data_IF_124530994824
#
_entry.id   IF_124530994824
#
_cell.length_a   1.000
_cell.length_b   1.000
_cell.length_c   1.000
_cell.angle_alpha   90.00
_cell.angle_beta   90.00
_cell.angle_gamma   90.00
#
_symmetry.space_group_name_H-M   'P 1'
#
loop_
_entity.id
_entity.type
_entity.pdbx_description
1 polymer ?
#
# COMPACT_ATOMS: atom_id res chain seq x y z
N UNK A 1 3.19 -18.75 -35.89
CA UNK A 1 4.64 -19.50 -36.18
C UNK A 1 5.53 -18.91 -35.93
N UNK A 2 6.29 -18.74 -34.42
CA UNK A 2 7.45 -19.18 -34.34
C UNK A 2 8.82 -19.00 -34.88
N UNK A 3 9.36 -18.46 -34.16
CA UNK A 3 10.98 -18.75 -33.90
C UNK A 3 11.10 -18.34 -32.88
N UNK A 4 12.07 -19.29 -32.01
CA UNK A 4 13.04 -19.32 -30.84
C UNK A 4 14.24 -19.12 -31.11
N UNK A 5 15.24 -18.60 -30.29
CA UNK A 5 16.77 -18.17 -30.25
C UNK A 5 17.43 -19.38 -30.18
N UNK A 6 18.36 -19.67 -31.26
CA UNK A 6 18.94 -20.99 -30.98
C UNK A 6 20.17 -20.13 -29.92
N UNK A 7 20.85 -21.65 -29.21
CA UNK A 7 22.08 -21.10 -28.92
C UNK A 7 22.83 -22.95 -28.72
N UNK A 8 22.63 -22.99 -29.68
CA UNK A 8 24.02 -24.26 -29.74
C UNK A 8 25.31 -23.48 -29.19
N UNK A 9 26.26 -24.73 -28.79
CA UNK A 9 26.68 -26.19 -29.04
C UNK A 9 27.76 -26.45 -27.55
N UNK A 10 27.55 -28.15 -27.96
CA UNK A 10 28.75 -28.85 -27.90
C UNK A 10 28.71 -30.29 -27.55
N UNK A 11 28.97 -30.92 -28.83
CA UNK A 11 29.35 -32.57 -29.10
C UNK A 11 30.78 -32.21 -29.39
N UNK A 12 31.09 -33.17 -28.27
CA UNK A 12 32.49 -34.25 -28.73
C UNK A 12 32.35 -35.34 -27.77
N UNK A 13 31.77 -36.14 -28.13
CA UNK A 13 32.49 -37.84 -28.40
C UNK A 13 33.72 -37.98 -27.43
N UNK A 14 33.48 -38.95 -26.71
CA UNK A 14 34.78 -40.48 -26.29
C UNK A 14 34.29 -41.15 -25.89
N UNK A 15 33.51 -42.61 -25.76
CA UNK A 15 34.01 -43.55 -24.67
C UNK A 15 35.28 -44.26 -24.86
N UNK A 16 35.69 -44.97 -23.37
CA UNK A 16 35.68 -45.39 -23.49
C UNK A 16 35.39 -46.73 -22.26
N UNK A 17 35.85 -47.92 -23.09
CA UNK A 17 35.31 -49.39 -22.47
C UNK A 17 36.06 -49.92 -21.01
N UNK A 18 36.08 -50.26 -20.03
CA UNK A 18 36.64 -50.86 -19.16
C UNK A 18 37.02 -49.71 -18.07
N UNK A 19 35.62 -50.09 -16.73
CA UNK A 19 35.73 -50.94 -16.10
C UNK A 19 35.03 -50.86 -14.74
N UNK A 20 34.29 -52.13 -14.65
CA UNK A 20 32.87 -52.25 -13.43
C UNK A 20 33.68 -51.95 -12.25
N UNK A 21 33.80 -50.55 -11.67
CA UNK A 21 34.23 -50.55 -9.93
C UNK A 21 33.79 -49.01 -9.42
N UNK A 22 33.04 -48.40 -10.59
CA UNK A 22 32.91 -47.22 -10.30
C UNK A 22 31.22 -46.76 -10.27
N UNK A 23 30.47 -47.56 -10.43
CA UNK A 23 28.65 -47.63 -10.50
C UNK A 23 28.36 -46.90 -9.42
N UNK A 24 28.72 -47.21 -8.04
CA UNK A 24 28.24 -46.67 -6.75
C UNK A 24 28.46 -45.39 -6.94
N UNK A 25 29.27 -44.59 -6.72
CA UNK A 25 29.07 -43.07 -6.91
C UNK A 25 28.74 -42.48 -8.63
N UNK A 26 28.76 -42.62 -9.14
CA UNK A 26 27.82 -41.77 -10.55
C UNK A 26 26.53 -42.00 -9.70
N UNK A 27 26.01 -43.23 -9.30
CA UNK A 27 24.33 -43.28 -9.13
C UNK A 27 23.92 -41.73 -7.83
N UNK A 28 25.01 -41.88 -6.70
CA UNK A 28 25.08 -41.07 -6.25
C UNK A 28 24.94 -39.26 -6.76
N UNK A 29 25.94 -39.00 -7.82
CA UNK A 29 26.08 -38.26 -8.19
C UNK A 29 24.69 -37.51 -9.38
N UNK A 30 23.96 -38.53 -9.90
CA UNK A 30 22.92 -38.56 -10.49
C UNK A 30 21.51 -38.36 -9.79
N UNK A 31 22.10 -38.97 -8.64
CA UNK A 31 20.84 -38.79 -7.63
C UNK A 31 20.84 -37.09 -6.82
N UNK A 32 21.80 -37.03 -6.51
CA UNK A 32 22.42 -35.18 -6.34
C UNK A 32 22.11 -34.42 -6.58
N UNK A 33 22.01 -34.76 -8.38
CA UNK A 33 21.45 -33.38 -9.52
C UNK A 33 19.87 -33.88 -9.36
N UNK A 34 19.40 -34.67 -9.75
CA UNK A 34 18.48 -34.52 -9.91
C UNK A 34 17.06 -34.40 -8.66
N UNK A 35 17.60 -34.15 -7.55
CA UNK A 35 17.59 -33.74 -6.29
C UNK A 35 17.73 -32.02 -5.92
N UNK A 36 18.92 -31.55 -6.66
CA UNK A 36 19.18 -30.23 -7.06
C UNK A 36 18.33 -29.64 -8.19
N UNK A 37 17.36 -30.12 -8.82
CA UNK A 37 16.78 -29.26 -9.99
C UNK A 37 15.28 -29.68 -9.45
N UNK A 38 14.74 -30.77 -9.09
CA UNK A 38 13.48 -30.83 -7.80
C UNK A 38 13.64 -30.06 -6.91
N UNK A 39 14.81 -29.36 -6.13
CA UNK A 39 14.74 -28.80 -5.55
C UNK A 39 14.45 -26.89 -5.75
N UNK A 40 14.92 -26.94 -7.17
CA UNK A 40 15.14 -25.42 -7.59
C UNK A 40 13.59 -25.59 -8.29
N UNK A 41 12.90 -26.85 -8.97
CA UNK A 41 11.37 -27.02 -9.36
C UNK A 41 10.56 -26.14 -8.39
N UNK A 42 10.71 -26.82 -6.87
CA UNK A 42 9.73 -26.11 -5.77
C UNK A 42 9.92 -24.92 -5.39
N UNK A 43 10.95 -24.43 -6.10
CA UNK A 43 11.56 -22.82 -5.77
C UNK A 43 10.67 -22.18 -6.79
N UNK A 44 10.25 -22.81 -7.94
CA UNK A 44 10.15 -21.80 -9.35
C UNK A 44 8.25 -21.83 -8.75
N UNK A 45 7.92 -22.13 -8.17
CA UNK A 45 5.70 -21.40 -8.52
C UNK A 45 5.95 -19.65 -8.55
N UNK A 46 6.61 -19.41 -8.31
CA UNK A 46 6.36 -17.58 -8.78
C UNK A 46 6.59 -17.70 -10.39
N UNK A 47 5.76 -17.70 -10.80
CA UNK A 47 5.50 -17.05 -11.99
C UNK A 47 5.89 -15.79 -12.47
N UNK A 48 6.86 -15.89 -13.12
CA UNK A 48 7.37 -14.26 -13.29
C UNK A 48 6.31 -13.09 -14.00
N UNK A 49 6.71 -12.29 -13.41
CA UNK A 49 5.22 -11.31 -13.31
C UNK A 49 5.96 -10.23 -14.70
N UNK A 50 4.95 -10.28 -15.96
CA UNK A 50 5.28 -9.58 -16.64
C UNK A 50 5.21 -7.37 -16.55
N UNK A 51 6.46 -7.41 -17.17
CA UNK A 51 6.60 -6.00 -17.13
C UNK A 51 5.18 -5.20 -17.51
N UNK A 52 5.05 -4.37 -16.50
CA UNK A 52 3.62 -3.42 -16.67
C UNK A 52 2.67 -4.09 -16.19
N UNK A 53 2.70 -4.77 -15.16
CA UNK A 53 1.36 -5.61 -14.60
C UNK A 53 0.50 -4.95 -13.48
N UNK A 54 -0.09 -4.32 -13.83
CA UNK A 54 -0.91 -4.00 -12.99
C UNK A 54 -1.28 -4.81 -11.83
N UNK A 55 -0.77 -4.33 -10.24
CA UNK A 55 -0.97 -5.01 -9.10
C UNK A 55 -1.38 -4.39 -7.83
N UNK A 56 -2.01 -4.95 -7.06
CA UNK A 56 -2.80 -4.46 -5.77
C UNK A 56 -1.67 -5.00 -4.81
N UNK A 57 -0.87 -3.99 -4.25
CA UNK A 57 0.03 -4.43 -3.07
C UNK A 57 -0.41 -3.16 -1.90
N UNK A 58 0.24 -3.62 -0.60
CA UNK A 58 0.38 -2.61 0.62
C UNK A 58 1.18 -1.70 0.19
N UNK A 59 0.83 -0.20 0.73
CA UNK A 59 1.48 1.18 0.64
C UNK A 59 2.65 0.68 1.09
N UNK A 60 2.77 0.57 2.18
CA UNK A 60 4.68 0.01 2.64
C UNK A 60 5.46 -0.63 1.99
N UNK A 61 4.85 -1.30 1.18
CA UNK A 61 5.46 -2.08 -0.22
C UNK A 61 5.80 -1.36 -1.20
N UNK A 62 4.87 -0.95 -1.68
CA UNK A 62 4.42 -0.23 -3.10
C UNK A 62 5.90 0.83 -2.34
N UNK A 63 5.75 1.65 -1.80
CA UNK A 63 6.94 2.77 -1.55
C UNK A 63 7.86 2.51 -1.34
N UNK A 64 9.10 0.96 -0.74
CA UNK A 64 9.75 0.59 -0.68
C UNK A 64 10.41 -0.09 -2.68
N UNK A 65 9.42 -0.13 -3.36
CA UNK A 65 9.62 -0.60 -4.32
C UNK A 65 9.57 0.64 -5.33
N UNK A 66 8.72 1.31 -5.26
CA UNK A 66 9.03 3.09 -5.82
C UNK A 66 10.05 3.96 -5.73
N UNK A 67 10.84 3.95 -4.17
CA UNK A 67 12.11 4.27 -3.94
C UNK A 67 13.51 3.36 -4.94
N UNK A 68 13.12 2.45 -5.20
CA UNK A 68 14.00 1.69 -5.76
C UNK A 68 13.62 1.31 -7.34
N UNK A 69 12.59 2.20 -7.48
CA UNK A 69 12.20 2.39 -9.43
C UNK A 69 11.91 0.98 -9.89
N UNK A 70 11.62 0.09 -8.89
CA UNK A 70 10.67 -1.38 -9.87
C UNK A 70 9.45 -1.38 -10.00
N UNK A 71 8.47 -0.27 -9.37
CA UNK A 71 7.28 -0.32 -9.62
C UNK A 71 7.08 1.43 -9.33
N UNK A 72 5.80 1.44 -10.20
CA UNK A 72 5.18 3.03 -10.05
C UNK A 72 3.54 2.52 -9.40
N UNK A 73 4.02 4.00 -8.64
CA UNK A 73 2.50 4.00 -7.53
C UNK A 73 1.05 4.85 -8.41
N UNK A 74 0.38 4.09 -8.74
CA UNK A 74 -0.60 5.38 -9.82
C UNK A 74 -1.64 5.73 -8.38
N UNK A 75 -1.89 6.59 -8.43
CA UNK A 75 -2.87 7.37 -8.07
C UNK A 75 -4.57 6.61 -7.41
N UNK A 76 -4.56 6.59 -6.40
CA UNK A 76 -6.08 5.79 -5.53
C UNK A 76 -7.28 7.30 -6.48
N UNK A 77 -8.50 6.21 -7.07
CA UNK A 77 -9.73 7.47 -7.29
C UNK A 77 -10.05 8.34 -5.60
N UNK A 78 -9.44 7.88 -4.30
CA UNK A 78 -9.83 8.44 -3.84
C UNK A 78 -9.07 9.99 -3.08
N UNK A 79 -7.54 10.13 -4.21
CA UNK A 79 -7.06 10.99 -3.93
C UNK A 79 -6.85 11.82 -5.53
N UNK A 80 -8.00 11.58 -6.30
CA UNK A 80 -8.03 12.41 -7.67
C UNK A 80 -8.34 13.78 -7.57
N UNK A 81 -7.66 14.23 -8.77
CA UNK A 81 -8.53 15.59 -8.90
C UNK A 81 -9.44 16.29 -8.53
N UNK A 82 -10.00 15.60 -9.00
CA UNK A 82 -12.12 15.51 -9.14
C UNK A 82 -12.29 15.52 -7.26
N UNK A 83 -11.89 14.73 -6.46
CA UNK A 83 -12.13 14.29 -5.02
C UNK A 83 -11.50 16.05 -4.48
N UNK A 84 -10.26 16.60 -4.71
CA UNK A 84 -9.66 17.48 -4.19
C UNK A 84 -10.50 18.57 -4.23
N UNK A 85 -10.74 18.97 -5.27
CA UNK A 85 -11.71 19.83 -5.84
C UNK A 85 -12.75 20.16 -5.08
N UNK A 86 -13.66 19.02 -4.89
CA UNK A 86 -14.41 19.01 -3.98
C UNK A 86 -14.46 18.75 -2.52
N UNK A 87 -13.05 18.14 -1.99
CA UNK A 87 -13.26 18.57 -0.55
C UNK A 87 -13.00 20.03 -0.13
N UNK A 88 -12.26 20.61 -1.69
CA UNK A 88 -11.64 21.82 -1.29
C UNK A 88 -13.35 22.75 -0.75
N UNK A 89 -14.26 22.52 -1.95
CA UNK A 89 -15.70 23.08 -2.15
C UNK A 89 -16.27 22.95 -0.78
N UNK A 90 -16.86 21.99 -0.46
CA UNK A 90 -17.61 21.62 0.86
C UNK A 90 -16.97 20.62 1.80
N UNK A 91 -16.10 21.05 2.31
CA UNK A 91 -14.63 20.35 3.25
C UNK A 91 -15.48 19.43 4.31
N UNK A 92 -16.75 20.06 5.10
CA UNK A 92 -17.80 19.53 5.99
C UNK A 92 -18.42 18.38 5.84
N UNK A 93 -18.88 18.21 4.27
CA UNK A 93 -20.02 17.05 3.79
C UNK A 93 -19.59 16.09 3.57
N UNK A 94 -18.02 15.96 3.04
CA UNK A 94 -17.28 15.23 2.76
C UNK A 94 -17.39 13.85 4.09
N UNK A 95 -17.60 12.57 3.39
CA UNK A 95 -17.51 11.37 3.94
C UNK A 95 -15.94 10.87 4.15
N UNK A 96 -15.14 11.22 4.55
CA UNK A 96 -13.49 10.56 4.41
C UNK A 96 -13.31 9.79 5.36
N UNK A 97 -14.25 9.16 6.12
CA UNK A 97 -13.72 7.51 6.34
C UNK A 97 -14.36 6.60 5.80
N UNK A 98 -15.37 7.11 4.57
CA UNK A 98 -15.70 6.11 3.73
C UNK A 98 -14.71 5.82 2.79
N UNK A 99 -13.83 6.43 2.55
CA UNK A 99 -13.06 6.78 1.91
C UNK A 99 -11.53 5.93 1.90
N UNK A 100 -11.07 6.41 3.37
CA UNK A 100 -10.04 5.86 4.13
C UNK A 100 -10.27 6.20 5.75
N UNK A 101 -9.93 5.41 6.66
CA UNK A 101 -9.96 5.86 7.87
C UNK A 101 -9.19 6.55 8.51
N UNK A 102 -7.73 6.55 7.72
CA UNK A 102 -6.56 7.40 7.40
C UNK A 102 -5.89 8.38 6.66
N UNK A 103 -6.98 8.96 6.56
CA UNK A 103 -7.25 9.66 4.90
C UNK A 103 -6.42 10.65 4.86
N UNK A 104 -5.61 11.60 6.12
CA UNK A 104 -4.87 12.37 6.11
C UNK A 104 -3.38 11.96 5.82
N UNK A 105 -2.93 10.78 6.53
CA UNK A 105 -1.64 9.88 6.50
C UNK A 105 -1.76 9.21 5.62
N UNK A 106 -2.17 8.86 5.01
CA UNK A 106 -2.20 7.80 3.87
C UNK A 106 -1.91 8.90 2.24
N UNK A 107 -2.97 9.94 2.76
CA UNK A 107 -2.71 11.32 1.05
C UNK A 107 -1.07 11.97 1.43
N UNK A 108 -0.51 11.97 2.51
CA UNK A 108 1.22 12.75 2.53
C UNK A 108 2.17 11.72 2.85
N UNK A 109 1.63 10.34 2.59
CA UNK A 109 2.89 9.46 1.92
C UNK A 109 2.38 9.07 0.56
N UNK A 110 0.99 8.71 0.10
CA UNK A 110 0.98 9.07 -1.43
C UNK A 110 1.56 10.49 -2.20
N UNK A 111 1.80 11.75 -1.89
CA UNK A 111 2.09 12.48 -2.11
C UNK A 111 3.70 12.53 -2.15
N UNK A 112 4.40 11.82 -1.10
CA UNK A 112 5.99 11.74 -1.43
C UNK A 112 6.35 10.93 -2.13
N UNK A 113 5.62 9.89 -2.74
CA UNK A 113 6.06 9.01 -3.98
C UNK A 113 4.99 9.13 -5.31
N UNK A 114 4.80 10.03 -5.17
CA UNK A 114 4.16 10.92 -6.27
C UNK A 114 4.47 11.61 -7.38
N UNK A 115 3.92 12.00 -8.54
CA UNK A 115 4.92 13.04 -9.83
C UNK A 115 4.80 14.10 -8.94
N UNK A 116 5.74 15.21 -9.50
CA UNK A 116 6.29 16.29 -9.19
C UNK A 116 4.91 17.34 -9.03
N UNK A 117 4.11 17.40 -9.67
CA UNK A 117 2.60 18.27 -9.08
C UNK A 117 1.99 17.55 -8.40
N UNK A 118 1.47 16.45 -8.02
CA UNK A 118 0.98 15.90 -6.94
C UNK A 118 1.80 16.51 -5.99
N UNK A 119 2.80 16.19 -5.54
CA UNK A 119 3.35 16.13 -4.83
C UNK A 119 3.50 17.56 -3.85
N UNK A 120 2.73 18.32 -4.57
CA UNK A 120 2.85 20.29 -4.25
C UNK A 120 1.25 20.13 -3.84
N UNK A 121 0.82 19.51 -4.97
CA UNK A 121 -0.63 20.18 -4.78
C UNK A 121 -1.80 19.57 -3.54
N UNK A 122 -1.07 17.90 -3.45
CA UNK A 122 -2.32 17.16 -3.01
C UNK A 122 -1.53 17.19 -1.10
N UNK A 123 -0.71 17.53 -0.77
CA UNK A 123 -0.63 17.78 0.53
C UNK A 123 -0.91 19.25 0.79
N UNK A 124 -0.96 20.94 0.38
CA UNK A 124 -1.88 21.42 0.42
C UNK A 124 -3.48 21.70 0.39
N UNK A 125 -3.90 20.73 -0.52
CA UNK A 125 -5.61 20.48 -0.27
C UNK A 125 -5.87 19.89 1.31
N UNK A 126 -4.81 18.56 1.25
CA UNK A 126 -5.58 18.08 2.23
C UNK A 126 -5.12 19.12 3.80
N UNK A 127 -4.12 19.75 3.93
CA UNK A 127 -3.93 20.35 5.09
C UNK A 127 -5.30 22.12 4.96
N UNK A 128 -5.39 22.41 4.25
CA UNK A 128 -6.20 23.12 4.15
C UNK A 128 -8.04 22.67 3.90
N UNK A 129 -7.94 21.76 4.14
CA UNK A 129 -9.03 20.91 3.96
C UNK A 129 -9.71 20.44 5.97
N UNK A 130 -8.48 19.90 6.21
CA UNK A 130 -8.43 19.88 7.72
C UNK A 130 -8.37 21.29 8.45
N UNK A 131 -7.99 21.98 8.39
CA UNK A 131 -7.80 23.50 9.12
C UNK A 131 -9.38 24.06 8.72
N UNK A 132 -10.03 23.62 8.13
CA UNK A 132 -11.49 24.03 7.56
C UNK A 132 -12.50 23.52 8.36
N UNK A 133 -12.12 22.10 8.39
CA UNK A 133 -13.02 21.00 9.17
C UNK A 133 -12.83 21.19 10.80
N UNK A 134 -11.45 21.57 11.41
CA UNK A 134 -11.25 21.47 12.33
C UNK A 134 -12.41 22.38 13.18
N UNK A 135 -12.04 23.76 12.99
CA UNK A 135 -13.07 24.32 14.21
C UNK A 135 -14.54 23.83 14.01
N UNK A 136 -14.97 23.08 12.99
CA UNK A 136 -16.14 22.54 12.87
C UNK A 136 -16.53 21.62 13.79
N UNK A 137 -15.47 20.46 14.04
CA UNK A 137 -15.17 19.44 14.81
C UNK A 137 -15.32 19.82 16.22
N UNK A 138 -14.40 20.84 16.63
CA UNK A 138 -14.46 21.26 17.91
C UNK A 138 -15.35 21.85 18.24
N UNK A 139 -16.30 22.91 17.81
CA UNK A 139 -17.80 23.30 17.83
C UNK A 139 -18.57 22.16 18.12
N UNK A 140 -18.84 21.41 17.25
CA UNK A 140 -19.81 19.86 17.38
C UNK A 140 -19.43 19.37 18.48
N UNK A 141 -17.93 19.22 18.76
CA UNK A 141 -17.69 18.18 19.97
C UNK A 141 -18.20 19.59 21.66
N UNK A 142 -17.87 20.93 21.75
CA UNK A 142 -18.50 21.65 22.80
C UNK A 142 -19.84 21.23 22.65
N UNK A 143 -20.66 21.10 21.53
CA UNK A 143 -21.87 21.76 21.58
C UNK A 143 -22.68 20.07 21.62
N UNK A 144 -22.17 19.10 21.88
CA UNK A 144 -22.63 17.44 21.56
C UNK A 144 -22.99 17.24 23.54
N UNK A 145 -23.24 17.89 23.91
CA UNK A 145 -23.48 17.65 25.79
C UNK A 145 -24.39 16.77 26.01
N UNK A 146 -25.73 17.45 25.59
CA UNK A 146 -27.28 16.52 25.36
C UNK A 146 -27.65 15.43 24.29
N UNK A 147 -26.71 15.52 23.16
CA UNK A 147 -27.37 14.76 22.05
C UNK A 147 -25.97 13.17 22.04
N UNK A 148 -26.84 12.30 20.97
CA UNK A 148 -25.98 10.90 21.12
C UNK A 148 -24.61 11.59 20.18
N UNK A 149 -23.51 11.77 20.47
CA UNK A 149 -22.46 11.75 18.96
C UNK A 149 -22.25 10.80 18.32
N UNK A 150 -22.67 10.05 17.99
CA UNK A 150 -22.47 8.56 17.25
C UNK A 150 -22.66 8.78 15.61
N UNK A 151 -24.05 9.82 15.70
CA UNK A 151 -23.85 10.19 13.82
C UNK A 151 -22.50 11.47 13.91
N UNK A 152 -22.26 11.96 14.49
CA UNK A 152 -21.33 12.73 14.19
C UNK A 152 -19.89 12.60 14.09
N UNK A 153 -19.42 11.25 14.89
CA UNK A 153 -18.29 10.88 14.92
C UNK A 153 -18.13 10.16 13.53
N UNK A 154 -19.71 8.99 12.71
CA UNK A 154 -19.30 7.71 11.81
C UNK A 154 -18.51 8.29 10.88
N UNK A 155 -18.81 9.59 9.53
CA UNK A 155 -18.05 10.02 8.97
C UNK A 155 -16.80 10.63 9.05
N UNK A 156 -16.05 10.85 10.60
CA UNK A 156 -14.87 11.55 10.72
C UNK A 156 -13.85 10.52 10.60
N UNK A 157 -12.73 10.67 10.55
CA UNK A 157 -11.50 10.06 10.33
C UNK A 157 -11.31 9.61 11.36
N UNK A 158 -10.08 8.75 11.55
CA UNK A 158 -9.06 8.78 13.01
C UNK A 158 -8.83 9.28 13.65
N UNK A 159 -8.41 10.44 13.06
CA UNK A 159 -7.37 12.00 13.45
C UNK A 159 -8.41 12.51 13.83
N UNK A 160 -9.94 13.05 13.38
CA UNK A 160 -10.84 13.95 13.62
C UNK A 160 -11.73 12.93 15.21
N UNK A 161 -11.70 11.38 14.91
CA UNK A 161 -12.67 11.37 16.25
C UNK A 161 -11.30 11.33 17.22
N UNK A 162 -10.69 10.97 17.40
CA UNK A 162 -9.75 11.69 18.67
C UNK A 162 -9.92 12.95 18.67
N UNK A 163 -9.83 14.25 18.03
CA UNK A 163 -9.72 15.38 18.35
C UNK A 163 -11.21 15.25 18.80
N UNK A 164 -11.80 15.11 17.79
CA UNK A 164 -13.87 15.06 18.63
C UNK A 164 -13.59 14.81 20.00
N UNK A 165 -13.38 13.31 20.12
CA UNK A 165 -13.50 13.21 21.98
C UNK A 165 -12.72 13.38 22.57
N UNK A 166 -11.41 14.63 22.57
CA UNK A 166 -10.78 15.27 23.45
C UNK A 166 -11.70 16.38 23.85
N UNK A 167 -12.09 16.93 22.98
CA UNK A 167 -13.42 18.11 22.94
C UNK A 167 -14.33 17.88 23.57
N UNK A 168 -14.96 16.31 23.58
CA UNK A 168 -16.32 16.35 24.51
C UNK A 168 -15.64 16.27 25.52
N UNK A 169 -14.82 14.65 25.90
CA UNK A 169 -14.82 14.73 27.54
C UNK A 169 -14.22 16.14 28.30
N UNK A 170 -13.09 17.20 27.89
CA UNK A 170 -13.36 18.43 28.21
C UNK A 170 -14.47 19.44 28.01
N UNK A 171 -15.62 19.29 27.84
CA UNK A 171 -17.08 19.92 28.10
C UNK A 171 -17.65 18.87 29.34
N UNK A 172 -17.61 17.61 28.76
CA UNK A 172 -18.23 16.86 30.22
C UNK A 172 -17.70 17.20 31.71
N UNK A 173 -15.90 17.25 31.97
CA UNK A 173 -15.56 17.69 32.86
C UNK A 173 -15.66 18.78 33.28
N UNK A 174 -15.73 19.94 32.20
CA UNK A 174 -16.41 21.09 32.75
C UNK A 174 -17.16 21.25 33.25
N UNK A 175 -18.31 20.46 32.62
CA UNK A 175 -20.00 20.48 33.13
C UNK A 175 -20.19 19.88 34.86
N UNK A 176 -19.42 18.73 34.52
CA UNK A 176 -19.48 18.11 36.22
C UNK A 176 -18.67 18.90 36.96
N UNK A 177 -17.67 19.79 36.85
CA UNK A 177 -16.78 21.03 38.07
C UNK A 177 -17.96 21.79 38.09
N UNK A 178 -19.14 22.23 37.25
CA UNK A 178 -19.81 23.14 37.52
C UNK A 178 -21.10 22.97 38.48
N UNK A 179 -21.00 21.57 38.55
CA UNK A 179 -22.40 20.99 39.86
C UNK A 179 -21.99 20.30 41.15
#
# INVERSE_FOLDING_TARGET
>A
MTAPCTLTRCTQRMLPTRHARHARHARHAALSRAAHTAHCALRCLVQDLEAGAIVEMPLWLADKLASKRFASIGMPRAYNTKTREALLAAPEKARLREKSPFFYEVGLRLAATSSAEDARALPSAIKATLALRMSAIITRSQNSGHMDPSKVVEPLTELEQRLFWTGYQHTQEKQAWRL
#
